data_IF_272847755793
#
_entry.id   IF_272847755793
#
_cell.length_a   1.000
_cell.length_b   1.000
_cell.length_c   1.000
_cell.angle_alpha   90.00
_cell.angle_beta   90.00
_cell.angle_gamma   90.00
#
_symmetry.space_group_name_H-M   'P 1'
#
loop_
_entity.id
_entity.type
_entity.pdbx_description
1 polymer ?
#
# COMPACT_ATOMS: atom_id res chain seq x y z
N UNK A 1 -2.79 -3.22 -26.10
CA UNK A 1 -1.98 -2.44 -25.01
C UNK A 1 -1.59 -3.22 -24.28
N UNK A 2 0.22 -3.68 -23.72
CA UNK A 2 0.91 -4.71 -23.09
C UNK A 2 0.44 -3.99 -21.37
N UNK A 3 0.24 -5.38 -20.74
CA UNK A 3 -0.13 -5.74 -19.58
C UNK A 3 1.22 -4.72 -18.94
N UNK A 4 1.28 -4.07 -18.07
CA UNK A 4 2.42 -3.68 -17.23
C UNK A 4 2.57 -4.42 -16.09
N UNK A 5 2.18 -5.49 -15.96
CA UNK A 5 1.84 -6.23 -14.14
C UNK A 5 1.02 -6.04 -13.79
N UNK A 6 0.69 -6.26 -12.60
CA UNK A 6 -0.51 -5.99 -11.97
C UNK A 6 -0.07 -5.91 -10.16
N UNK A 7 -0.93 -4.75 -9.78
CA UNK A 7 -0.68 -4.15 -8.37
C UNK A 7 -1.97 -5.07 -7.42
N UNK A 8 -1.57 -4.83 -5.93
CA UNK A 8 -2.63 -5.04 -5.19
C UNK A 8 -2.83 -4.23 -4.43
N UNK A 9 -4.31 -3.64 -4.25
CA UNK A 9 -4.85 -2.50 -3.55
C UNK A 9 -5.41 -3.20 -2.62
N UNK A 10 -5.54 -2.84 -0.85
CA UNK A 10 -5.98 -3.59 -0.31
C UNK A 10 -5.95 -2.47 1.33
N UNK A 11 -6.65 -2.76 2.04
CA UNK A 11 -6.87 -1.72 3.41
C UNK A 11 -7.99 -1.16 2.91
N UNK A 12 -8.47 0.49 3.65
CA UNK A 12 -9.53 1.12 3.95
C UNK A 12 -10.12 1.73 2.23
N UNK A 13 -10.32 1.26 1.89
CA UNK A 13 -10.02 1.10 0.06
C UNK A 13 -11.62 0.52 -0.25
N UNK A 14 -12.83 0.92 -0.81
CA UNK A 14 -13.80 1.07 -1.56
C UNK A 14 -14.00 -0.63 -1.82
N UNK A 15 -13.03 -1.14 -2.72
CA UNK A 15 -12.82 -2.43 -4.02
C UNK A 15 -11.35 -2.80 -3.54
N UNK A 16 -10.65 -3.15 -2.49
CA UNK A 16 -9.77 -3.96 -2.58
C UNK A 16 -9.91 -5.37 -3.21
N UNK A 17 -8.57 -5.80 -4.22
CA UNK A 17 -8.44 -6.64 -4.96
C UNK A 17 -6.74 -6.32 -5.89
N UNK A 18 -7.10 -7.27 -6.89
CA UNK A 18 -5.92 -7.07 -7.81
C UNK A 18 -6.36 -6.17 -9.46
N UNK A 19 -5.60 -5.27 -9.60
CA UNK A 19 -5.74 -4.05 -10.27
C UNK A 19 -4.77 -4.57 -11.63
N UNK A 20 -4.63 -4.49 -13.29
CA UNK A 20 -3.84 -4.62 -14.03
C UNK A 20 -3.35 -2.80 -14.22
N UNK A 21 -1.49 -3.11 -13.72
CA UNK A 21 -1.05 -1.90 -14.42
C UNK A 21 -1.12 -1.58 -16.00
N UNK A 22 -1.70 -0.71 -16.48
CA UNK A 22 -1.52 0.38 -17.54
C UNK A 22 -0.20 1.10 -17.58
N UNK A 23 0.33 0.89 -18.48
CA UNK A 23 1.46 1.96 -18.87
C UNK A 23 1.32 3.19 -18.45
N UNK A 24 2.48 3.38 -17.82
CA UNK A 24 2.91 4.83 -16.46
C UNK A 24 1.27 5.37 -15.26
N UNK A 25 0.71 3.91 -15.10
CA UNK A 25 -0.20 4.22 -13.99
C UNK A 25 0.10 4.39 -12.58
N UNK A 26 -0.20 5.92 -11.79
CA UNK A 26 0.60 5.99 -10.83
C UNK A 26 -0.08 5.23 -9.11
N UNK A 27 0.14 5.44 -8.09
CA UNK A 27 -0.68 5.11 -6.87
C UNK A 27 -1.89 5.41 -6.55
N UNK A 28 -1.78 7.41 -6.99
CA UNK A 28 -3.53 7.46 -7.05
C UNK A 28 -4.55 7.40 -8.00
N UNK A 29 -4.17 6.27 -9.26
CA UNK A 29 -4.94 6.03 -10.25
C UNK A 29 -5.28 4.54 -9.58
N UNK A 30 -4.10 3.61 -9.02
CA UNK A 30 -4.84 2.84 -7.96
C UNK A 30 -5.96 2.34 -7.44
N UNK A 31 -5.74 3.65 -6.42
CA UNK A 31 -6.89 3.81 -5.38
C UNK A 31 -7.94 4.41 -6.20
N UNK A 32 -7.65 5.23 -7.23
CA UNK A 32 -9.05 5.54 -7.55
C UNK A 32 -9.93 4.40 -8.18
N UNK A 33 -9.30 3.37 -9.19
CA UNK A 33 -10.25 2.53 -10.13
C UNK A 33 -10.12 1.55 -8.79
N UNK A 34 -9.82 1.49 -7.43
CA UNK A 34 -10.41 0.73 -5.72
C UNK A 34 -11.37 1.06 -5.75
N UNK A 35 -12.23 2.65 -6.26
CA UNK A 35 -13.62 3.15 -6.06
C UNK A 35 -13.07 4.32 -4.69
N UNK A 36 -11.72 4.68 -4.56
CA UNK A 36 -11.23 5.64 -3.82
C UNK A 36 -11.22 5.18 -1.90
N UNK A 37 -10.55 5.72 -1.43
CA UNK A 37 -10.61 5.46 0.06
C UNK A 37 -12.02 5.56 0.92
N UNK A 38 -11.99 5.04 1.53
CA UNK A 38 -12.92 4.70 2.72
C UNK A 38 -13.14 6.04 3.29
N UNK A 39 -14.26 6.10 4.09
CA UNK A 39 -14.39 7.81 4.47
C UNK A 39 -13.55 7.84 6.61
N UNK A 40 -13.71 6.22 6.36
CA UNK A 40 -12.18 6.26 8.12
C UNK A 40 -11.44 5.76 7.72
N UNK A 41 -10.41 6.11 6.34
CA UNK A 41 -9.42 5.30 5.69
C UNK A 41 -8.29 6.92 6.51
N UNK A 42 -7.37 6.65 7.10
CA UNK A 42 -6.32 7.54 6.60
C UNK A 42 -5.36 8.09 5.97
N UNK A 43 -5.97 9.31 5.16
CA UNK A 43 -5.31 9.66 4.09
C UNK A 43 -3.67 10.06 4.14
N UNK A 44 -3.26 10.04 5.45
CA UNK A 44 -1.90 10.69 5.28
C UNK A 44 -0.93 9.31 5.52
N UNK A 45 -1.48 8.09 5.68
CA UNK A 45 -1.09 7.08 6.10
C UNK A 45 -1.09 5.65 5.15
N UNK A 46 -0.64 6.35 3.66
CA UNK A 46 -1.14 5.16 2.82
C UNK A 46 0.39 4.43 3.05
N UNK A 47 0.65 3.46 2.50
CA UNK A 47 1.80 2.83 2.14
C UNK A 47 2.02 1.50 0.99
N UNK A 48 2.94 2.27 0.08
CA UNK A 48 3.44 1.56 -0.84
C UNK A 48 4.63 0.21 -0.51
N UNK A 49 4.10 -1.13 -0.68
CA UNK A 49 5.10 -1.65 -0.37
C UNK A 49 5.73 -2.84 -1.74
N UNK A 50 7.34 -2.29 -1.57
CA UNK A 50 7.70 -3.02 -3.19
C UNK A 50 8.51 -4.22 -2.99
N UNK A 51 8.47 -5.10 -3.83
CA UNK A 51 9.84 -6.08 -4.01
C UNK A 51 10.64 -5.40 -4.35
N UNK A 52 12.10 -5.67 -3.49
CA UNK A 52 12.96 -5.35 -4.31
C UNK A 52 13.72 -6.80 -4.82
N UNK A 53 14.90 -6.94 -5.83
CA UNK A 53 15.28 -8.12 -6.50
C UNK A 53 16.02 -8.77 -5.62
N UNK A 54 16.43 -7.81 -4.91
CA UNK A 54 17.11 -8.34 -3.55
C UNK A 54 16.51 -9.37 -2.29
N UNK A 55 15.48 -9.60 -2.67
CA UNK A 55 14.09 -10.02 -1.24
C UNK A 55 13.44 -9.36 -0.43
N UNK A 56 14.39 -8.27 0.08
CA UNK A 56 13.94 -6.81 0.78
C UNK A 56 12.21 -6.60 0.35
N UNK A 57 11.85 -5.72 1.34
CA UNK A 57 10.46 -5.10 1.17
C UNK A 57 11.20 -3.50 1.61
N UNK A 58 10.53 -3.10 0.71
CA UNK A 58 10.87 -0.97 0.36
C UNK A 58 9.19 -0.89 0.81
N UNK A 59 8.65 -0.19 2.13
CA UNK A 59 7.89 0.57 2.65
C UNK A 59 7.87 1.87 2.05
N UNK A 60 7.62 2.50 1.07
CA UNK A 60 7.02 3.98 1.45
C UNK A 60 5.49 4.55 1.99
N UNK A 61 5.78 5.23 3.06
CA UNK A 61 4.64 6.08 3.13
C UNK A 61 4.67 7.40 2.01
N UNK A 62 2.85 7.25 2.00
CA UNK A 62 2.56 8.05 1.07
C UNK A 62 1.30 8.80 1.76
N UNK A 63 1.57 10.05 1.56
CA UNK A 63 0.56 11.13 2.12
C UNK A 63 -0.25 11.50 1.12
N UNK A 64 -2.04 10.90 0.98
CA UNK A 64 -2.72 10.86 -0.02
C UNK A 64 -3.17 12.60 -0.36
N UNK A 65 -3.03 13.06 0.70
CA UNK A 65 -3.47 14.65 0.62
C UNK A 65 -2.68 15.27 0.32
N UNK A 66 -1.39 15.33 0.32
CA UNK A 66 -0.43 15.69 -0.53
C UNK A 66 -0.13 15.36 -2.15
N UNK A 67 -0.52 14.30 -2.35
CA UNK A 67 -0.93 13.90 -3.73
C UNK A 67 -1.88 14.56 -4.29
N UNK A 68 -3.37 14.19 -3.98
CA UNK A 68 -4.18 15.51 -4.71
C UNK A 68 -3.78 16.25 -4.93
N UNK A 69 -2.82 17.56 -3.81
CA UNK A 69 -2.57 18.63 -4.51
C UNK A 69 -1.61 18.88 -5.11
N UNK A 70 -1.44 17.75 -6.11
CA UNK A 70 -0.51 18.18 -6.99
C UNK A 70 1.04 18.52 -6.32
N UNK A 71 1.46 18.49 -5.58
CA UNK A 71 2.33 19.20 -4.66
C UNK A 71 3.84 17.70 -4.26
N UNK A 72 3.21 16.56 -4.78
CA UNK A 72 4.20 15.82 -4.66
C UNK A 72 4.35 14.73 -5.99
N UNK A 73 5.60 14.59 -6.42
CA UNK A 73 5.99 13.59 -7.67
C UNK A 73 4.82 12.46 -7.38
N UNK A 74 4.00 12.16 -8.89
CA UNK A 74 3.59 10.86 -8.93
C UNK A 74 3.88 9.42 -8.72
N UNK A 75 3.83 8.79 -8.00
CA UNK A 75 4.78 7.75 -7.69
C UNK A 75 4.25 6.85 -8.62
N UNK A 76 4.94 5.90 -10.08
CA UNK A 76 4.73 5.18 -10.88
C UNK A 76 4.25 3.96 -9.90
N UNK A 77 3.87 3.18 -10.29
CA UNK A 77 3.15 1.57 -10.16
C UNK A 77 4.41 1.05 -10.69
N UNK A 78 5.15 -0.11 -10.32
CA UNK A 78 5.70 -1.21 -10.56
C UNK A 78 4.80 -2.69 -10.62
N UNK A 79 5.15 -3.56 -11.08
CA UNK A 79 4.72 -4.88 -11.08
C UNK A 79 5.18 -5.52 -9.78
N UNK A 80 3.97 -6.28 -9.20
CA UNK A 80 3.49 -6.65 -7.77
C UNK A 80 3.97 -5.35 -6.72
N UNK A 81 3.72 -4.41 -7.38
CA UNK A 81 3.49 -3.49 -5.95
C UNK A 81 2.26 -3.45 -5.30
N UNK A 82 2.17 -4.00 -3.93
CA UNK A 82 1.44 -3.63 -3.10
C UNK A 82 0.70 -2.03 -2.47
N UNK A 83 -0.53 -1.61 -2.29
CA UNK A 83 -1.13 -0.47 -1.66
C UNK A 83 -1.45 -0.75 -1.05
N UNK A 84 -1.57 -0.29 0.43
CA UNK A 84 -1.91 -0.62 1.71
C UNK A 84 -2.90 0.38 2.27
N UNK A 85 -4.09 0.81 2.66
CA UNK A 85 -4.90 2.09 3.04
C UNK A 85 -4.81 1.49 4.25
N UNK A 86 -4.41 2.38 5.32
CA UNK A 86 -4.76 2.46 6.64
C UNK A 86 -6.31 2.99 7.13
N UNK A 87 -6.27 2.72 8.33
CA UNK A 87 -7.69 3.21 8.99
C UNK A 87 -7.16 3.60 10.06
N UNK A 88 -8.02 4.45 9.84
CA UNK A 88 -7.67 5.65 11.45
C UNK A 88 -7.91 5.18 12.79
N UNK A 89 -8.91 4.05 12.59
CA UNK A 89 -9.65 3.16 14.27
C UNK A 89 -8.89 2.00 14.80
N UNK A 90 -7.96 1.36 13.87
CA UNK A 90 -6.89 0.77 14.26
C UNK A 90 -4.99 1.12 14.20
N UNK A 91 -5.09 1.83 15.15
CA UNK A 91 -3.47 2.60 15.30
C UNK A 91 -2.93 1.43 15.38
N UNK A 92 -1.63 1.19 14.64
CA UNK A 92 -1.18 0.34 14.74
C UNK A 92 0.49 0.82 15.43
N UNK A 93 0.33 0.49 17.01
CA UNK A 93 1.03 0.64 18.24
C UNK A 93 2.26 0.83 17.41
N UNK A 94 3.26 1.86 16.88
CA UNK A 94 4.57 1.47 16.81
C UNK A 94 5.21 1.63 18.07
N UNK A 95 6.09 0.27 18.33
CA UNK A 95 6.97 0.25 19.08
C UNK A 95 7.51 -0.95 19.83
N UNK A 96 9.15 -1.17 18.96
CA UNK A 96 9.94 -2.32 19.13
C UNK A 96 9.74 -3.50 18.47
N UNK A 97 10.31 -3.55 17.46
CA UNK A 97 11.12 -5.01 17.12
C UNK A 97 9.84 -5.68 16.04
N UNK A 98 9.14 -5.66 15.41
CA UNK A 98 7.94 -6.72 14.70
C UNK A 98 6.89 -6.16 14.33
N UNK A 99 6.33 -6.44 13.20
CA UNK A 99 5.34 -6.10 12.35
C UNK A 99 4.39 -7.17 12.28
N UNK A 100 3.22 -7.47 13.01
CA UNK A 100 2.31 -8.72 12.93
C UNK A 100 1.65 -8.43 11.73
N UNK A 101 1.46 -9.12 10.42
CA UNK A 101 0.50 -9.18 9.53
C UNK A 101 -0.44 -9.98 9.56
N UNK A 102 -1.47 -9.80 10.83
CA UNK A 102 -2.72 -10.81 11.20
C UNK A 102 -3.62 -10.42 10.58
N UNK A 103 -4.24 -11.36 9.08
CA UNK A 103 -5.87 -11.00 9.13
C UNK A 103 -6.04 -11.63 10.56
N UNK A 104 -7.53 -11.50 10.96
CA UNK A 104 -8.09 -11.81 12.39
C UNK A 104 -8.29 -13.27 12.23
N UNK A 105 -7.91 -14.14 12.72
CA UNK A 105 -7.47 -15.59 12.53
C UNK A 105 -6.47 -16.39 12.58
N UNK A 106 -4.95 -16.04 12.24
CA UNK A 106 -3.81 -16.46 11.89
C UNK A 106 -2.90 -15.71 11.80
N UNK A 107 -2.35 -16.31 13.01
CA UNK A 107 -1.27 -15.31 13.55
C UNK A 107 -0.16 -15.60 13.20
N UNK A 108 0.51 -14.90 12.08
CA UNK A 108 2.03 -14.90 12.15
C UNK A 108 3.01 -14.27 12.70
N UNK A 109 3.57 -14.50 13.35
CA UNK A 109 4.56 -13.33 14.20
C UNK A 109 5.82 -13.84 13.34
N UNK A 110 6.15 -12.29 13.20
CA UNK A 110 7.18 -12.14 12.11
C UNK A 110 8.35 -11.68 13.55
N UNK A 111 9.37 -12.33 13.67
CA UNK A 111 10.85 -12.35 14.01
C UNK A 111 11.52 -11.58 12.99
N UNK A 112 12.00 -10.85 13.48
CA UNK A 112 13.67 -10.05 12.54
C UNK A 112 14.76 -10.95 12.60
N UNK A 113 15.36 -11.36 11.81
CA UNK A 113 16.22 -12.36 12.51
C UNK A 113 17.67 -11.49 12.42
N UNK A 114 17.85 -12.42 13.77
CA UNK A 114 18.73 -11.80 14.71
C UNK A 114 20.18 -11.30 13.78
N UNK A 115 20.53 -9.64 13.98
CA UNK A 115 21.79 -9.28 13.33
C UNK A 115 23.53 -10.00 13.59
#
# INVERSE_FOLDING_TARGET
VPEAGHCFVDGAVRKPGIYPIKSNMTVTEAIALAGGLRSYADDDQIKLIRLKKDGTRDVVSINYSKLQSGKISNLLLQDHDIIFAESSGLGLFSSGSGFSIGFMGTGVNYHAPDQ
#
